data_IF_735241367715
#
_entry.id   IF_735241367715
#
_cell.length_a   1.000
_cell.length_b   1.000
_cell.length_c   1.000
_cell.angle_alpha   90.00
_cell.angle_beta   90.00
_cell.angle_gamma   90.00
#
_symmetry.space_group_name_H-M   'P 1'
#
loop_
_entity.id
_entity.type
_entity.pdbx_description
1 polymer ?
#
# COMPACT_ATOMS: atom_id res chain seq x y z
N UNK A 1 -49.78 27.00 39.95
CA UNK A 1 -51.10 25.75 39.43
C UNK A 1 -52.35 26.74 38.01
N UNK A 2 -52.09 26.89 37.17
CA UNK A 2 -52.94 26.43 36.11
C UNK A 2 -52.92 26.28 34.58
N UNK A 3 -53.06 24.93 34.75
CA UNK A 3 -53.33 24.19 32.98
C UNK A 3 -54.23 25.18 31.95
N UNK A 4 -53.97 25.36 30.85
CA UNK A 4 -54.55 25.61 29.46
C UNK A 4 -54.58 24.89 28.33
N UNK A 5 -55.70 24.09 28.14
CA UNK A 5 -55.96 23.50 27.23
C UNK A 5 -55.27 23.21 25.93
N UNK A 6 -55.20 22.02 25.10
CA UNK A 6 -54.88 22.10 23.94
C UNK A 6 -56.34 22.24 22.83
N UNK A 7 -56.20 22.04 22.02
CA UNK A 7 -57.19 22.79 20.99
C UNK A 7 -56.59 22.47 19.91
N UNK A 8 -57.63 21.36 19.48
CA UNK A 8 -56.94 19.94 18.30
C UNK A 8 -57.44 21.44 17.15
N UNK A 9 -56.96 21.63 16.27
CA UNK A 9 -58.12 21.96 14.76
C UNK A 9 -57.72 21.38 13.72
N UNK A 10 -58.77 20.60 13.05
CA UNK A 10 -58.77 19.91 12.38
C UNK A 10 -58.63 20.61 10.89
N UNK A 11 -57.82 20.52 9.85
CA UNK A 11 -57.99 21.50 8.72
C UNK A 11 -58.11 20.27 7.38
N UNK A 12 -59.16 20.30 6.37
CA UNK A 12 -59.52 20.15 5.62
C UNK A 12 -58.12 19.83 4.70
N UNK A 13 -57.94 18.34 3.93
CA UNK A 13 -56.86 18.22 3.21
C UNK A 13 -57.94 18.33 1.47
N UNK A 14 -57.55 19.80 0.92
CA UNK A 14 -58.26 19.75 -0.41
C UNK A 14 -57.23 19.03 -1.50
N UNK A 15 -57.39 18.02 -2.35
CA UNK A 15 -55.97 17.35 -3.08
C UNK A 15 -56.33 18.20 -4.28
N UNK A 16 -55.60 18.62 -5.16
CA UNK A 16 -55.16 19.37 -6.00
C UNK A 16 -54.74 18.26 -7.34
N UNK A 17 -55.27 17.45 -8.25
CA UNK A 17 -54.38 17.30 -9.13
C UNK A 17 -53.50 17.65 -10.15
N UNK A 18 -52.49 17.79 -10.37
CA UNK A 18 -52.08 18.25 -11.72
C UNK A 18 -51.32 17.09 -12.72
N UNK A 19 -52.06 17.11 -14.24
CA UNK A 19 -50.60 16.27 -14.75
C UNK A 19 -49.76 16.75 -15.40
N UNK A 20 -48.62 15.84 -15.08
CA UNK A 20 -47.72 16.15 -15.54
C UNK A 20 -46.94 14.75 -16.20
N UNK A 21 -47.01 15.15 -17.40
CA UNK A 21 -46.50 14.00 -18.47
C UNK A 21 -45.13 13.77 -18.73
N UNK A 22 -44.21 12.72 -18.70
CA UNK A 22 -42.99 12.27 -18.77
C UNK A 22 -43.31 11.86 -19.43
N UNK A 23 -42.11 11.52 -20.42
CA UNK A 23 -42.18 10.43 -21.50
C UNK A 23 -41.12 9.12 -20.60
N UNK A 24 -41.72 7.59 -21.02
CA UNK A 24 -40.72 6.95 -20.48
C UNK A 24 -39.51 6.60 -21.52
N UNK A 25 -38.61 6.35 -19.99
CA UNK A 25 -37.42 4.95 -20.71
C UNK A 25 -37.22 4.17 -20.31
N UNK A 26 -37.58 2.85 -20.27
CA UNK A 26 -37.90 1.33 -19.20
C UNK A 26 -37.10 1.01 -19.24
N UNK A 27 -36.76 0.51 -17.95
CA UNK A 27 -35.94 0.01 -16.75
C UNK A 27 -36.88 -1.60 -17.40
N UNK A 28 -36.28 -2.65 -17.79
CA UNK A 28 -36.76 -3.98 -17.63
C UNK A 28 -35.78 -5.03 -16.49
N UNK A 29 -36.26 -4.77 -15.36
CA UNK A 29 -35.41 -6.07 -14.40
C UNK A 29 -35.72 -7.87 -14.96
N UNK A 30 -35.24 -8.40 -15.56
CA UNK A 30 -35.26 -9.56 -16.05
C UNK A 30 -34.50 -10.71 -14.67
N UNK A 31 -35.16 -11.39 -14.28
CA UNK A 31 -34.64 -12.50 -13.68
C UNK A 31 -33.93 -13.86 -14.48
N UNK A 32 -33.27 -14.71 -13.73
CA UNK A 32 -32.24 -15.19 -14.66
C UNK A 32 -32.56 -16.16 -15.09
N UNK A 33 -31.48 -16.56 -16.96
CA UNK A 33 -31.54 -18.18 -16.80
C UNK A 33 -30.22 -18.67 -17.06
N UNK A 34 -30.05 -20.07 -16.36
CA UNK A 34 -29.33 -20.85 -17.32
C UNK A 34 -29.94 -22.00 -18.27
N UNK A 35 -29.16 -22.88 -18.82
CA UNK A 35 -27.54 -22.43 -19.31
C UNK A 35 -27.84 -22.24 -20.64
N UNK A 36 -26.45 -22.36 -21.19
CA UNK A 36 -25.13 -22.94 -22.61
C UNK A 36 -25.05 -21.80 -23.21
N UNK A 37 -24.12 -21.13 -23.65
CA UNK A 37 -23.61 -20.08 -24.45
C UNK A 37 -22.09 -19.94 -24.07
N UNK A 38 -21.30 -20.69 -25.27
CA UNK A 38 -19.26 -20.59 -25.28
C UNK A 38 -18.96 -19.27 -25.12
N UNK A 39 -18.49 -18.26 -23.86
CA UNK A 39 -17.52 -17.38 -23.93
C UNK A 39 -16.34 -17.92 -24.56
N UNK A 40 -16.02 -17.77 -25.78
CA UNK A 40 -14.46 -18.05 -26.17
C UNK A 40 -13.59 -17.82 -25.49
N UNK A 41 -12.94 -18.26 -24.90
CA UNK A 41 -11.38 -17.83 -24.21
C UNK A 41 -10.60 -17.90 -25.20
N UNK A 42 -9.93 -16.49 -24.80
CA UNK A 42 -8.73 -16.24 -25.40
C UNK A 42 -7.88 -15.83 -24.37
N UNK A 43 -6.76 -16.66 -24.34
CA UNK A 43 -5.84 -16.16 -23.83
C UNK A 43 -5.28 -16.60 -22.77
N UNK A 44 -4.64 -17.70 -22.26
CA UNK A 44 -4.22 -18.48 -21.01
C UNK A 44 -3.97 -17.58 -20.15
N UNK A 45 -5.07 -17.46 -19.05
CA UNK A 45 -4.62 -16.61 -18.26
C UNK A 45 -3.44 -17.77 -16.92
N UNK A 46 -2.63 -17.69 -17.54
CA UNK A 46 -1.74 -18.23 -16.32
C UNK A 46 -2.52 -17.04 -14.88
N UNK A 47 -3.12 -18.42 -14.15
CA UNK A 47 -3.67 -17.52 -12.69
C UNK A 47 -2.73 -17.35 -12.20
N UNK A 48 -2.09 -15.82 -12.15
CA UNK A 48 -1.26 -15.35 -11.37
C UNK A 48 -1.78 -15.55 -9.73
N UNK A 49 -0.75 -16.20 -8.73
CA UNK A 49 -1.28 -17.07 -7.77
C UNK A 49 -0.97 -15.64 -6.62
N UNK A 50 -1.78 -15.17 -6.04
CA UNK A 50 -1.99 -14.19 -5.01
C UNK A 50 -1.09 -13.69 -3.74
N UNK A 51 0.07 -12.98 -3.91
CA UNK A 51 1.16 -12.79 -2.83
C UNK A 51 1.11 -13.82 -1.50
N UNK A 52 1.86 -14.25 -1.31
CA UNK A 52 1.93 -15.13 0.07
C UNK A 52 3.03 -15.66 0.71
N UNK A 53 3.12 -15.21 2.15
CA UNK A 53 4.41 -15.39 2.62
C UNK A 53 5.29 -17.13 2.62
N UNK A 54 6.34 -17.03 2.13
CA UNK A 54 6.72 -18.29 2.03
C UNK A 54 7.78 -18.56 3.61
N UNK A 55 7.95 -17.30 4.18
CA UNK A 55 9.05 -17.21 5.32
C UNK A 55 8.30 -15.74 6.60
N UNK A 56 9.04 -16.16 7.73
CA UNK A 56 8.77 -14.42 8.49
C UNK A 56 9.48 -13.30 7.74
N UNK A 57 10.26 -13.04 6.84
CA UNK A 57 10.70 -11.93 6.37
C UNK A 57 10.73 -12.17 4.60
N UNK A 58 10.28 -13.40 4.15
CA UNK A 58 10.09 -13.63 2.46
C UNK A 58 8.94 -13.84 2.08
N UNK A 59 8.42 -13.09 1.20
CA UNK A 59 6.99 -13.33 0.02
C UNK A 59 7.42 -13.60 -0.92
N UNK A 60 6.45 -14.62 -1.73
CA UNK A 60 5.93 -14.82 -2.85
C UNK A 60 5.00 -14.19 -3.45
N UNK A 61 5.21 -13.91 -4.46
CA UNK A 61 3.95 -13.01 -5.88
C UNK A 61 4.86 -12.51 -7.16
N UNK A 62 3.89 -11.93 -7.52
CA UNK A 62 4.30 -11.31 -9.30
C UNK A 62 4.37 -10.30 -9.21
N UNK A 63 5.86 -9.66 -9.50
CA UNK A 63 6.17 -8.42 -8.89
C UNK A 63 6.50 -7.46 -10.74
N UNK A 64 6.80 -8.28 -11.55
CA UNK A 64 6.85 -8.14 -12.99
C UNK A 64 5.75 -8.17 -13.71
N UNK A 65 5.00 -8.57 -13.72
CA UNK A 65 3.48 -8.61 -14.15
C UNK A 65 3.74 -9.56 -15.19
N UNK A 66 4.60 -10.75 -15.26
CA UNK A 66 4.64 -11.86 -16.22
C UNK A 66 4.28 -12.98 -15.89
N UNK A 67 3.20 -13.00 -15.02
CA UNK A 67 2.46 -13.98 -14.76
C UNK A 67 3.30 -15.06 -13.98
N UNK A 68 4.23 -15.40 -13.73
CA UNK A 68 5.26 -15.68 -13.01
C UNK A 68 5.25 -15.24 -11.21
N UNK A 69 5.70 -16.37 -10.18
CA UNK A 69 5.27 -15.32 -8.96
C UNK A 69 7.35 -15.42 -8.56
N UNK A 70 7.65 -13.78 -8.37
CA UNK A 70 8.85 -13.71 -7.71
C UNK A 70 9.21 -13.93 -6.26
N UNK A 71 10.03 -14.17 -6.05
CA UNK A 71 10.41 -13.68 -4.36
C UNK A 71 11.05 -12.98 -3.95
N UNK A 72 10.71 -12.35 -3.03
CA UNK A 72 11.21 -11.13 -2.23
C UNK A 72 11.29 -11.69 -1.05
N UNK A 73 12.91 -11.24 -0.53
CA UNK A 73 13.01 -11.57 0.39
C UNK A 73 13.52 -10.06 1.27
N UNK A 74 13.00 -9.81 2.84
CA UNK A 74 13.85 -8.61 3.56
C UNK A 74 14.04 -8.88 4.82
N UNK A 75 15.47 -9.33 5.37
CA UNK A 75 15.70 -9.83 6.16
C UNK A 75 15.94 -8.94 7.16
N UNK A 76 15.13 -8.95 8.34
CA UNK A 76 14.65 -7.92 9.73
C UNK A 76 14.13 -6.77 9.24
N UNK A 77 13.04 -7.36 8.58
CA UNK A 77 11.82 -6.42 7.82
C UNK A 77 12.26 -4.99 7.70
N UNK A 78 13.53 -4.46 8.01
CA UNK A 78 14.21 -3.05 7.52
C UNK A 78 13.98 -2.37 6.13
N UNK A 79 13.47 -3.39 5.32
CA UNK A 79 13.76 -2.85 4.39
C UNK A 79 15.56 -2.67 3.38
N UNK A 80 16.42 -2.64 4.03
CA UNK A 80 17.37 -2.16 4.07
C UNK A 80 18.34 -3.42 2.89
N UNK A 81 17.91 -4.52 3.64
CA UNK A 81 18.69 -5.75 3.06
C UNK A 81 17.68 -6.27 1.59
N UNK A 82 16.84 -5.83 1.15
CA UNK A 82 15.78 -6.54 0.25
C UNK A 82 16.72 -7.32 -0.96
N UNK A 83 16.23 -8.43 -1.35
CA UNK A 83 16.64 -8.91 -2.41
C UNK A 83 15.17 -9.76 -3.42
N UNK A 84 15.61 -9.33 -4.54
CA UNK A 84 14.65 -10.01 -5.18
C UNK A 84 15.26 -11.37 -6.07
N UNK A 85 14.51 -12.31 -6.35
CA UNK A 85 14.27 -13.18 -7.19
C UNK A 85 13.45 -13.83 -8.28
N UNK A 86 14.10 -13.26 -9.37
CA UNK A 86 12.94 -13.46 -10.73
C UNK A 86 11.89 -14.69 -10.84
N UNK A 87 10.92 -14.73 -11.04
CA UNK A 87 10.49 -16.26 -11.61
C UNK A 87 10.81 -16.54 -12.79
N UNK A 88 10.63 -17.88 -13.26
CA UNK A 88 10.65 -18.65 -14.88
C UNK A 88 9.07 -19.14 -14.57
N UNK A 89 9.08 -19.39 -16.02
CA UNK A 89 7.76 -20.83 -15.96
C UNK A 89 7.69 -21.52 -15.54
N UNK A 90 8.38 -22.58 -15.07
CA UNK A 90 8.99 -23.96 -15.04
C UNK A 90 8.67 -23.47 -12.99
N UNK A 91 8.77 -22.87 -12.38
CA UNK A 91 8.72 -22.02 -10.96
C UNK A 91 9.41 -22.27 -10.14
N UNK A 92 10.59 -22.18 -10.99
CA UNK A 92 12.65 -21.82 -10.04
C UNK A 92 12.95 -20.19 -10.10
N UNK A 93 12.92 -20.40 -9.25
CA UNK A 93 14.03 -18.78 -9.04
C UNK A 93 15.06 -18.62 -9.65
N UNK A 94 15.55 -17.23 -10.16
CA UNK A 94 16.92 -16.87 -10.54
C UNK A 94 17.72 -16.90 -9.44
N UNK A 95 18.72 -16.15 -9.91
CA UNK A 95 19.60 -15.59 -8.98
C UNK A 95 19.16 -14.47 -8.13
N UNK A 96 19.81 -14.02 -6.93
CA UNK A 96 18.82 -12.87 -5.88
C UNK A 96 19.93 -11.57 -6.68
N UNK A 97 18.86 -10.35 -6.95
CA UNK A 97 19.40 -9.28 -7.11
C UNK A 97 19.25 -8.45 -5.70
N UNK A 98 20.18 -7.58 -5.72
CA UNK A 98 19.72 -6.85 -4.27
C UNK A 98 18.81 -5.86 -5.01
N UNK A 99 18.18 -5.10 -4.43
CA UNK A 99 17.28 -3.96 -4.44
C UNK A 99 17.78 -2.42 -4.82
N UNK A 100 18.82 -2.54 -3.70
CA UNK A 100 19.93 -1.29 -4.27
C UNK A 100 20.51 -1.45 -5.32
N UNK A 101 20.97 -2.58 -5.98
CA UNK A 101 21.56 -2.61 -7.30
C UNK A 101 20.52 -2.11 -8.60
N UNK A 102 19.09 -2.70 -8.53
CA UNK A 102 18.26 -2.73 -8.89
C UNK A 102 17.96 -0.90 -9.35
N UNK A 103 17.94 -0.80 -8.18
CA UNK A 103 17.59 0.96 -7.88
C UNK A 103 18.93 2.08 -8.31
N UNK A 104 19.99 1.61 -8.59
CA UNK A 104 21.09 2.16 -9.00
C UNK A 104 21.95 3.24 -7.55
N UNK A 105 21.93 2.66 -6.63
CA UNK A 105 22.32 2.85 -5.47
C UNK A 105 23.69 3.26 -5.61
N UNK A 106 24.40 4.56 -5.40
CA UNK A 106 25.95 4.81 -5.36
C UNK A 106 26.60 4.26 -4.29
N UNK A 107 28.04 4.63 -4.03
CA UNK A 107 28.35 4.11 -3.09
C UNK A 107 28.53 4.98 -1.58
N UNK A 108 27.85 4.47 -0.65
CA UNK A 108 27.78 5.15 0.71
C UNK A 108 26.36 5.66 0.50
N UNK A 109 25.23 4.83 -0.30
CA UNK A 109 23.54 5.38 -0.24
C UNK A 109 23.51 3.87 0.59
N UNK A 110 22.48 4.56 1.52
CA UNK A 110 21.49 3.47 1.16
C UNK A 110 20.53 3.10 1.03
N UNK A 111 19.54 1.96 0.45
CA UNK A 111 18.75 1.86 0.44
C UNK A 111 17.63 1.15 1.06
N UNK A 112 16.70 1.74 1.16
CA UNK A 112 15.14 1.15 2.17
C UNK A 112 13.93 1.05 0.98
N UNK A 113 13.54 -0.19 1.21
CA UNK A 113 12.28 -0.86 0.51
C UNK A 113 11.02 -1.52 1.25
N UNK A 114 9.90 -0.68 0.66
CA UNK A 114 8.73 -1.53 1.34
C UNK A 114 7.80 -2.07 0.19
N UNK A 115 7.26 -3.54 0.04
CA UNK A 115 6.48 -4.50 -1.19
C UNK A 115 5.25 -4.26 -0.07
N UNK A 116 4.20 -4.47 -0.92
CA UNK A 116 2.87 -4.56 -0.76
C UNK A 116 1.93 -4.46 -2.15
N UNK A 117 0.76 -5.09 -2.00
CA UNK A 117 -0.18 -4.61 -2.88
C UNK A 117 -1.15 -3.58 -2.30
N UNK A 118 -0.59 -2.28 -1.97
CA UNK A 118 -0.88 -1.14 -1.65
C UNK A 118 -2.29 -0.86 -1.83
N UNK A 119 -2.36 -0.92 -2.97
CA UNK A 119 -4.29 -0.54 -3.57
C UNK A 119 -4.72 -1.47 -4.03
N UNK A 120 -4.58 -3.01 -3.67
CA UNK A 120 -5.02 -3.95 -3.48
C UNK A 120 -5.52 -4.38 -5.21
N UNK A 121 -5.28 -4.20 -6.31
CA UNK A 121 -5.34 -3.94 -7.18
C UNK A 121 -4.84 -5.61 -7.92
N UNK A 122 -4.03 -6.68 -7.12
CA UNK A 122 -3.30 -7.91 -7.15
C UNK A 122 -2.05 -8.10 -7.49
N UNK A 123 -2.01 -6.65 -7.85
CA UNK A 123 -0.09 -6.49 -8.23
C UNK A 123 0.68 -6.29 -6.71
N UNK A 124 2.02 -6.45 -7.05
CA UNK A 124 2.73 -6.30 -6.05
C UNK A 124 3.31 -4.67 -6.35
N UNK A 125 3.01 -3.51 -5.47
CA UNK A 125 3.46 -2.35 -5.27
C UNK A 125 5.16 -2.31 -4.84
N UNK A 126 5.76 -1.06 -4.94
CA UNK A 126 7.01 -0.83 -3.98
C UNK A 126 7.02 0.86 -3.44
N UNK A 127 7.58 0.59 -2.52
CA UNK A 127 7.77 2.26 -1.70
C UNK A 127 9.25 2.08 -1.50
N UNK A 128 10.36 2.67 -2.40
CA UNK A 128 11.91 3.20 -2.51
C UNK A 128 12.19 4.30 -1.52
N UNK A 129 13.19 4.32 -0.77
CA UNK A 129 13.77 5.42 -0.68
C UNK A 129 15.28 5.57 -0.92
N UNK A 130 15.88 6.17 -1.51
CA UNK A 130 17.77 6.03 -1.36
C UNK A 130 18.23 7.44 -1.07
N UNK A 131 19.09 7.18 0.51
CA UNK A 131 19.32 8.59 0.94
C UNK A 131 20.76 8.33 0.88
N UNK A 132 21.81 8.96 1.13
CA UNK A 132 23.11 8.77 2.17
C UNK A 132 23.35 9.15 3.21
N UNK A 133 23.16 8.72 4.17
CA UNK A 133 23.20 8.85 5.43
C UNK A 133 23.86 10.33 6.28
N UNK A 134 23.50 10.79 6.76
CA UNK A 134 24.29 12.23 7.01
C UNK A 134 25.60 11.53 8.48
N UNK A 135 26.67 12.12 7.81
CA UNK A 135 27.56 11.71 9.46
C UNK A 135 27.75 12.71 10.70
N UNK A 136 26.62 13.36 10.76
CA UNK A 136 26.13 13.60 12.00
C UNK A 136 24.82 13.83 12.36
N UNK A 137 24.33 15.15 13.21
CA UNK A 137 22.60 15.04 13.72
C UNK A 137 21.86 15.87 12.73
N UNK A 138 22.03 16.56 11.50
CA UNK A 138 21.39 17.10 10.48
C UNK A 138 21.14 16.36 9.59
N UNK A 139 19.66 15.43 9.79
CA UNK A 139 19.22 14.67 8.71
C UNK A 139 19.58 15.12 6.91
N UNK A 140 19.28 13.75 6.20
CA UNK A 140 19.98 13.93 4.85
C UNK A 140 18.70 13.80 3.93
N UNK A 141 18.73 14.15 3.04
CA UNK A 141 17.35 14.41 2.03
C UNK A 141 17.74 13.47 1.46
N UNK A 142 16.79 12.65 1.24
CA UNK A 142 16.61 11.14 0.19
C UNK A 142 16.97 11.57 -1.67
N UNK A 143 17.51 11.40 -2.09
CA UNK A 143 17.98 11.39 -3.52
C UNK A 143 17.00 10.73 -4.18
N UNK A 144 16.28 10.02 -4.32
CA UNK A 144 14.92 8.85 -4.53
C UNK A 144 14.07 8.63 -2.79
N UNK A 145 12.79 8.77 -3.32
CA UNK A 145 11.37 8.80 -2.54
C UNK A 145 9.98 9.03 -3.21
N UNK A 146 9.69 7.29 -3.81
CA UNK A 146 9.04 6.93 -4.64
C UNK A 146 8.20 5.85 -3.97
N UNK A 147 6.37 6.28 -4.20
CA UNK A 147 6.02 5.09 -4.49
C UNK A 147 5.86 4.75 -6.11
N UNK A 148 5.98 3.50 -6.34
CA UNK A 148 5.87 3.09 -7.53
C UNK A 148 4.92 1.74 -7.27
N UNK A 149 3.52 2.03 -8.21
CA UNK A 149 2.33 0.79 -8.16
C UNK A 149 3.31 -0.18 -8.80
N UNK A 150 2.82 -1.37 -9.17
CA UNK A 150 3.51 -2.66 -9.90
C UNK A 150 2.46 -2.19 -11.16
N UNK A 151 2.61 -3.24 -12.45
CA UNK A 151 4.45 -4.40 -12.01
C UNK A 151 5.20 -3.23 -12.38
N UNK A 152 6.30 -3.80 -11.81
CA UNK A 152 7.57 -3.26 -11.91
C UNK A 152 8.99 -3.89 -12.84
N UNK A 153 9.69 -3.09 -13.66
CA UNK A 153 10.47 -3.94 -14.46
C UNK A 153 11.54 -4.22 -13.91
N UNK A 154 11.69 -5.54 -14.30
CA UNK A 154 13.08 -6.73 -13.94
C UNK A 154 14.44 -5.57 -13.59
N UNK A 155 14.51 -4.27 -14.82
CA UNK A 155 15.93 -4.19 -15.06
C UNK A 155 16.43 -2.94 -13.84
N UNK A 156 15.02 -2.09 -13.22
CA UNK A 156 15.25 -1.25 -12.61
C UNK A 156 14.30 -0.83 -11.41
N UNK A 157 13.23 -1.71 -11.37
CA UNK A 157 12.50 -1.57 -10.92
C UNK A 157 11.10 -0.64 -10.85
N UNK A 158 11.58 0.28 -12.05
CA UNK A 158 10.66 1.58 -12.62
C UNK A 158 8.97 0.91 -12.80
N UNK A 159 8.06 1.99 -12.58
CA UNK A 159 6.66 1.95 -12.73
C UNK A 159 6.26 2.84 -13.72
N UNK A 160 5.40 2.52 -14.29
CA UNK A 160 4.74 3.75 -15.28
C UNK A 160 3.94 4.40 -14.67
N UNK A 161 3.58 4.41 -13.60
CA UNK A 161 2.69 4.92 -12.53
C UNK A 161 3.60 5.64 -11.15
N UNK A 162 4.78 5.39 -11.49
CA UNK A 162 5.57 6.08 -10.17
C UNK A 162 5.48 7.70 -10.01
N UNK A 163 5.31 7.53 -8.46
CA UNK A 163 5.49 9.26 -7.64
C UNK A 163 6.25 9.43 -6.86
N UNK A 164 6.49 10.79 -6.81
CA UNK A 164 7.07 11.43 -5.37
C UNK A 164 6.63 11.15 -4.41
N UNK A 165 6.97 10.18 -3.30
CA UNK A 165 6.30 10.54 -1.78
C UNK A 165 7.04 10.93 -0.53
N UNK A 166 6.16 12.03 0.33
CA UNK A 166 7.39 12.39 1.23
C UNK A 166 8.17 11.70 1.96
N UNK A 167 8.08 10.65 2.37
CA UNK A 167 9.24 10.14 2.87
C UNK A 167 10.29 10.44 3.09
N UNK A 168 11.26 10.72 3.98
CA UNK A 168 12.64 11.42 4.07
C UNK A 168 12.21 13.15 3.25
N UNK A 169 10.90 13.76 3.20
CA UNK A 169 10.83 15.12 3.20
C UNK A 169 10.98 15.79 4.56
N UNK A 170 10.76 15.18 5.81
CA UNK A 170 10.52 15.26 6.86
C UNK A 170 11.97 15.02 8.07
N UNK A 171 12.76 14.16 7.45
CA UNK A 171 13.94 13.88 7.94
C UNK A 171 14.28 12.90 7.37
N UNK A 172 15.56 11.82 7.98
CA UNK A 172 16.73 10.82 7.03
C UNK A 172 15.78 9.45 6.83
N UNK A 173 14.95 8.90 5.82
CA UNK A 173 14.31 8.18 6.17
C UNK A 173 15.71 6.84 5.98
N UNK A 174 15.54 6.08 6.82
CA UNK A 174 16.30 4.84 8.04
C UNK A 174 16.09 3.66 7.58
N UNK A 175 14.95 3.04 7.58
CA UNK A 175 13.92 2.10 7.39
C UNK A 175 12.32 2.31 6.68
N UNK A 176 11.89 1.09 6.08
CA UNK A 176 10.67 1.18 5.67
C UNK A 176 9.56 0.14 6.10
N UNK A 177 8.82 -0.25 6.48
CA UNK A 177 8.33 -1.22 6.84
C UNK A 177 6.74 -1.35 6.76
N UNK A 178 6.24 -2.46 5.92
CA UNK A 178 4.79 -2.34 6.38
C UNK A 178 4.05 -2.72 7.75
N UNK A 179 3.21 -2.04 7.78
CA UNK A 179 2.19 -1.87 9.51
C UNK A 179 0.59 -1.98 9.07
N UNK A 180 0.05 -2.17 9.61
CA UNK A 180 -1.39 -2.67 9.57
C UNK A 180 -1.78 -1.35 11.02
N UNK A 181 -1.72 -0.02 10.56
CA UNK A 181 -2.67 1.08 11.67
C UNK A 181 -4.21 1.42 10.94
N UNK A 182 -4.77 0.85 11.22
CA UNK A 182 -6.22 1.09 12.09
C UNK A 182 -6.86 0.21 11.57
N UNK A 183 -6.06 -1.09 11.39
CA UNK A 183 -6.76 -2.31 10.89
C UNK A 183 -7.57 -2.44 9.86
N UNK A 184 -7.68 -1.77 8.96
CA UNK A 184 -8.13 -1.92 7.44
C UNK A 184 -7.93 -2.67 6.36
N UNK A 185 -8.13 -3.05 5.12
CA UNK A 185 -7.41 -4.29 4.22
C UNK A 185 -6.18 -3.36 3.54
N UNK A 186 -6.33 -2.73 4.02
CA UNK A 186 -5.17 -2.14 3.25
C UNK A 186 -3.54 -1.88 4.15
N UNK A 187 -2.34 -2.72 3.02
CA UNK A 187 -0.87 -2.15 3.97
C UNK A 187 -0.88 -0.88 4.06
N UNK A 188 -0.17 -0.05 5.25
CA UNK A 188 0.18 0.61 5.63
C UNK A 188 1.57 0.81 5.78
N UNK A 189 2.11 2.14 5.90
CA UNK A 189 3.59 2.10 5.71
C UNK A 189 3.98 2.86 7.33
N UNK A 190 5.00 2.19 8.05
CA UNK A 190 5.58 2.86 8.89
C UNK A 190 7.36 3.28 8.32
N UNK A 191 7.81 4.09 8.56
CA UNK A 191 8.92 4.66 8.59
C UNK A 191 9.68 5.16 9.34
N UNK A 192 10.97 4.63 10.04
CA UNK A 192 11.75 5.21 10.86
C UNK A 192 12.79 6.36 10.32
N UNK A 193 12.83 7.58 10.54
CA UNK A 193 12.83 8.77 10.59
C UNK A 193 14.47 9.44 11.45
N UNK A 194 15.37 9.46 11.37
CA UNK A 194 16.23 10.48 12.06
C UNK A 194 15.59 11.41 11.61
N UNK A 195 15.22 12.78 12.45
CA UNK A 195 14.82 13.79 12.61
C UNK A 195 15.39 15.43 13.23
N UNK A 196 16.32 14.70 13.44
CA UNK A 196 18.19 15.64 14.10
C UNK A 196 18.01 15.46 14.90
N UNK A 197 19.14 16.00 15.43
CA UNK A 197 19.44 16.47 17.05
C UNK A 197 19.65 15.45 17.88
N UNK A 198 20.04 14.37 17.41
CA UNK A 198 19.70 12.72 18.17
C UNK A 198 18.58 12.20 18.18
N UNK A 199 17.20 13.14 17.74
CA UNK A 199 16.42 12.03 17.66
C UNK A 199 15.68 11.47 16.29
N UNK A 200 15.03 10.07 16.71
CA UNK A 200 14.58 9.69 15.80
C UNK A 200 12.92 9.34 16.10
N UNK A 201 11.91 9.50 14.64
CA UNK A 201 10.58 8.90 14.47
C UNK A 201 10.48 8.05 13.95
N UNK A 202 9.12 7.42 14.29
CA UNK A 202 8.75 6.13 13.59
C UNK A 202 7.35 7.28 13.27
N UNK A 203 7.33 7.37 11.67
CA UNK A 203 6.13 7.98 10.90
C UNK A 203 5.42 7.16 10.54
N UNK A 204 4.31 7.35 10.36
CA UNK A 204 3.24 6.71 9.43
C UNK A 204 2.12 7.32 8.43
N UNK A 205 2.53 6.53 7.22
CA UNK A 205 1.54 6.62 6.07
C UNK A 205 0.57 5.85 6.00
N UNK A 206 -1.10 6.28 6.05
CA UNK A 206 -2.08 5.27 5.72
C UNK A 206 -2.40 5.36 4.57
N UNK A 207 -2.53 4.13 4.46
CA UNK A 207 -2.85 3.78 2.51
C UNK A 207 -4.22 4.07 2.39
N UNK A 208 -4.72 4.58 1.45
CA UNK A 208 -6.48 4.69 0.84
C UNK A 208 -6.31 3.89 -0.22
N UNK A 209 -7.65 3.23 -0.71
CA UNK A 209 -7.89 2.72 -1.81
C UNK A 209 -7.41 3.48 -3.31
N UNK A 210 -7.09 2.39 -3.51
CA UNK A 210 -6.44 2.95 -5.48
C UNK A 210 -5.62 4.47 -5.23
N UNK A 211 -5.07 4.47 -3.96
CA UNK A 211 -4.03 5.53 -4.21
C UNK A 211 -2.65 5.33 -3.64
N UNK A 212 -2.72 3.91 -2.83
CA UNK A 212 -1.58 3.71 -1.89
C UNK A 212 -1.30 4.59 -1.21
N UNK A 213 -0.10 4.46 -0.20
CA UNK A 213 0.47 5.24 0.72
C UNK A 213 0.07 6.85 0.75
N UNK A 214 -0.80 7.37 1.48
CA UNK A 214 -0.64 8.51 1.45
C UNK A 214 0.59 9.38 2.07
N UNK A 215 0.10 10.82 2.48
CA UNK A 215 1.25 12.44 2.82
C UNK A 215 1.51 11.82 4.18
N UNK A 216 2.45 12.66 5.17
CA UNK A 216 2.15 12.74 6.21
C UNK A 216 1.34 13.31 6.59
N UNK A 217 0.25 13.27 7.72
CA UNK A 217 -0.55 14.19 8.51
C UNK A 217 -0.26 13.66 9.75
N UNK A 218 -0.11 14.75 10.43
CA UNK A 218 0.33 15.26 12.03
C UNK A 218 -0.63 14.40 12.66
N UNK A 219 -2.01 13.96 12.54
CA UNK A 219 -3.04 13.51 13.14
C UNK A 219 -2.61 11.92 13.46
N UNK A 220 -2.35 11.56 12.66
CA UNK A 220 -2.25 10.41 12.11
C UNK A 220 -0.72 9.95 12.90
N UNK A 221 0.17 11.05 13.03
CA UNK A 221 1.72 10.60 13.71
C UNK A 221 1.42 10.94 15.11
N UNK A 222 0.38 11.64 15.79
CA UNK A 222 0.28 11.93 17.36
C UNK A 222 -0.60 10.29 17.36
N UNK A 223 -1.01 10.07 16.71
CA UNK A 223 -2.09 8.72 16.87
C UNK A 223 -1.38 7.28 16.89
N UNK A 224 -0.54 7.55 15.84
CA UNK A 224 0.33 5.93 15.13
C UNK A 224 1.47 6.09 15.28
N UNK A 225 2.18 6.87 15.12
CA UNK A 225 3.69 7.23 15.24
C UNK A 225 4.21 6.86 16.93
N UNK A 226 5.43 7.59 16.59
CA UNK A 226 6.36 7.40 17.95
C UNK A 226 7.79 8.24 17.75
N UNK A 227 8.01 9.04 18.29
CA UNK A 227 9.49 9.74 18.86
C UNK A 227 10.32 8.66 19.84
N UNK A 228 11.35 8.62 19.51
CA UNK A 228 12.81 8.14 20.51
C UNK A 228 14.38 8.95 20.34
N UNK A 229 14.86 8.50 20.73
CA UNK A 229 16.34 9.03 20.45
C UNK A 229 17.31 8.05 19.52
N UNK A 230 18.63 8.07 19.20
CA UNK A 230 19.65 7.13 19.02
C UNK A 230 19.91 5.85 20.23
N UNK A 231 19.57 6.47 21.25
CA UNK A 231 19.68 5.18 22.06
C UNK A 231 18.89 4.51 22.48
N UNK A 232 17.38 4.80 22.11
CA UNK A 232 15.95 4.62 22.93
C UNK A 232 15.52 4.59 21.43
N UNK A 233 15.78 3.92 20.22
CA UNK A 233 14.60 4.29 18.58
C UNK A 233 13.16 3.95 19.02
N UNK A 234 12.41 4.44 18.34
CA UNK A 234 11.00 4.00 18.60
C UNK A 234 10.78 2.82 18.24
N UNK A 235 9.85 1.98 18.89
CA UNK A 235 9.89 0.75 18.01
C UNK A 235 8.89 0.64 17.09
N UNK A 236 9.39 -0.03 15.90
CA UNK A 236 9.02 -0.43 14.72
C UNK A 236 8.34 -1.88 14.15
N UNK A 237 6.71 -1.74 13.69
CA UNK A 237 6.43 -3.15 13.35
C UNK A 237 6.92 -4.29 12.96
N UNK A 238 6.74 -5.05 13.21
CA UNK A 238 7.93 -6.45 12.91
C UNK A 238 6.47 -7.81 11.99
N UNK A 239 5.43 -7.62 12.10
CA UNK A 239 4.10 -8.64 11.66
C UNK A 239 3.40 -7.70 10.28
N UNK A 240 3.72 -6.81 10.22
CA UNK A 240 2.87 -6.26 9.18
C UNK A 240 3.09 -7.42 7.56
N UNK A 241 3.26 -7.77 6.98
CA UNK A 241 2.89 -8.84 6.59
C UNK A 241 2.17 -9.67 6.30
N UNK A 242 2.56 -10.12 7.69
CA UNK A 242 1.18 -11.40 8.46
C UNK A 242 -0.01 -10.86 8.07
N UNK A 243 -0.34 -9.57 8.74
CA UNK A 243 -1.67 -9.12 8.55
C UNK A 243 -2.11 -9.47 7.26
N UNK A 244 -1.39 -8.94 6.28
CA UNK A 244 -2.09 -8.78 4.28
C UNK A 244 -2.17 -10.02 4.00
N UNK A 245 -1.05 -11.12 4.53
CA UNK A 245 -0.29 -12.47 3.06
C UNK A 245 -0.73 -13.94 4.35
N UNK A 246 -1.37 -14.76 3.24
CA UNK A 246 -1.38 -15.65 3.86
C UNK A 246 0.02 -16.83 3.53
N UNK A 247 0.11 -17.67 4.24
CA UNK A 247 1.28 -18.99 4.37
C UNK A 247 1.00 -19.32 2.82
N UNK A 248 2.05 -19.61 1.98
CA UNK A 248 2.17 -19.95 0.71
C UNK A 248 2.12 -21.61 1.00
N UNK A 249 1.22 -22.42 0.05
CA UNK A 249 0.83 -23.89 0.41
C UNK A 249 1.51 -24.21 -0.19
#
# INVERSE_FOLDING_TARGET
>A
MLRRPLRLIAVPIAAVALPLTVAGHQAVAAAAPTPGGAARSSGNATTVTAPCLAGAATMVGDLDGDGHADKISNPGLTGTRMTVQWGAANGSFGKPYAVSALLGAKKGEVTSAAVADFQRDGTLDMVVNIVKPADGDDPATARVAQYRPGPLKRADLASAKARHSDIGDHGEAQQLRIANYGGDAYPDLAILNNSGDGGLDRDVRLTKPATGPGHFDYDLQVKYGAFGTTSEPPAMPGDGWKHFYTPCS
#
